data_IF_068501340271
#
_entry.id   IF_068501340271
#
_cell.length_a   1.000
_cell.length_b   1.000
_cell.length_c   1.000
_cell.angle_alpha   90.00
_cell.angle_beta   90.00
_cell.angle_gamma   90.00
#
_symmetry.space_group_name_H-M   'P 1'
#
loop_
_entity.id
_entity.type
_entity.pdbx_description
1 polymer ?
#
# COMPACT_ATOMS: atom_id res chain seq x y z
N UNK A 1 10.54 5.19 12.78
CA UNK A 1 10.36 3.94 13.78
C UNK A 1 10.15 3.08 12.89
N UNK A 2 11.20 2.02 13.08
CA UNK A 2 10.72 0.86 12.59
C UNK A 2 9.80 0.54 13.34
N UNK A 3 8.71 0.12 12.37
CA UNK A 3 7.62 -1.22 12.80
C UNK A 3 8.02 -2.23 13.22
N UNK A 4 8.07 -3.34 14.06
CA UNK A 4 8.08 -4.53 13.84
C UNK A 4 7.58 -5.11 13.05
N UNK A 5 8.08 -5.92 11.60
CA UNK A 5 7.31 -6.72 10.74
C UNK A 5 7.01 -8.23 11.08
N UNK A 6 5.63 -8.48 11.48
CA UNK A 6 5.36 -10.20 11.66
C UNK A 6 4.66 -10.19 10.75
N UNK A 7 5.08 -11.43 9.93
CA UNK A 7 3.75 -12.62 9.10
C UNK A 7 3.80 -14.07 9.34
N UNK A 8 2.92 -14.07 10.17
CA UNK A 8 2.46 -15.75 10.72
C UNK A 8 1.51 -16.38 9.87
N UNK A 9 1.67 -17.50 9.57
CA UNK A 9 1.16 -18.61 8.70
C UNK A 9 -0.06 -18.84 9.32
N UNK A 10 -1.51 -19.01 8.94
CA UNK A 10 -2.51 -19.77 9.19
C UNK A 10 -2.92 -20.52 8.55
N UNK A 11 -4.28 -21.45 9.25
CA UNK A 11 -4.64 -22.38 8.54
C UNK A 11 -5.21 -22.12 7.16
N UNK A 12 -5.22 -23.20 6.10
CA UNK A 12 -5.68 -22.53 4.95
C UNK A 12 -5.11 -22.28 3.67
N UNK A 13 -3.72 -21.98 4.67
CA UNK A 13 -2.66 -21.48 3.61
C UNK A 13 -2.60 -20.03 3.59
N UNK A 14 -3.46 -18.98 4.25
CA UNK A 14 -3.16 -17.62 4.31
C UNK A 14 -2.02 -17.43 5.49
N UNK A 15 -1.59 -16.05 5.12
CA UNK A 15 -0.93 -15.58 6.57
C UNK A 15 -1.80 -14.36 6.79
N UNK A 16 -1.15 -13.64 8.57
CA UNK A 16 -1.13 -13.06 9.08
C UNK A 16 -0.17 -11.52 9.18
N UNK A 17 -0.37 -10.60 8.17
CA UNK A 17 0.54 -9.54 7.90
C UNK A 17 0.50 -8.70 9.35
N UNK A 18 1.13 -8.37 9.83
CA UNK A 18 1.12 -7.22 11.00
C UNK A 18 2.64 -6.45 10.84
N UNK A 19 2.56 -4.92 10.93
CA UNK A 19 3.38 -3.56 10.96
C UNK A 19 2.78 -2.71 11.46
N UNK A 20 2.84 -2.44 12.94
CA UNK A 20 2.35 -0.86 13.94
C UNK A 20 0.85 -1.33 13.82
N UNK A 21 0.37 -0.25 13.69
CA UNK A 21 -1.06 -0.24 13.85
C UNK A 21 -1.41 -1.60 12.32
N UNK A 22 -1.17 -1.49 11.39
CA UNK A 22 -1.23 -2.30 10.18
C UNK A 22 -1.30 -4.29 10.74
N UNK A 23 -3.24 -4.68 9.92
CA UNK A 23 -3.28 -6.24 10.06
C UNK A 23 -3.92 -5.82 9.06
N UNK A 24 -3.27 -7.35 8.28
CA UNK A 24 -3.83 -7.70 6.90
C UNK A 24 -4.05 -9.65 7.10
N UNK A 25 -4.89 -9.74 6.67
CA UNK A 25 -4.94 -11.27 6.48
C UNK A 25 -5.03 -11.54 4.50
N UNK A 26 -3.52 -12.18 4.02
CA UNK A 26 -3.49 -11.91 2.56
C UNK A 26 -3.82 -13.84 2.56
N UNK A 27 -4.86 -14.09 1.50
CA UNK A 27 -4.92 -15.70 0.70
C UNK A 27 -4.47 -15.40 -0.62
N UNK A 28 -4.45 -16.46 -1.19
CA UNK A 28 -3.92 -16.84 -2.59
C UNK A 28 -4.32 -18.35 -2.94
N UNK A 29 -4.79 -18.42 -4.29
CA UNK A 29 -4.79 -19.43 -4.54
C UNK A 29 -4.46 -19.47 -6.35
N UNK A 30 -4.59 -21.17 -6.77
CA UNK A 30 -4.36 -21.25 -8.16
C UNK A 30 -5.61 -22.24 -8.06
N UNK A 31 -6.44 -22.23 -9.32
CA UNK A 31 -8.01 -22.58 -8.43
C UNK A 31 -8.47 -23.28 -7.21
N UNK A 32 -8.43 -24.59 -6.62
CA UNK A 32 -8.70 -24.62 -5.13
C UNK A 32 -7.54 -25.06 -4.47
N UNK A 33 -6.24 -24.76 -5.03
CA UNK A 33 -4.63 -24.66 -3.89
C UNK A 33 -4.51 -23.84 -3.22
N UNK A 34 -4.47 -23.78 -2.40
CA UNK A 34 -3.65 -21.95 -1.54
C UNK A 34 -1.96 -22.46 -1.67
N UNK A 35 -1.93 -21.15 -2.15
CA UNK A 35 -0.38 -20.53 -2.22
C UNK A 35 0.30 -19.29 -1.21
N UNK A 36 0.55 -20.57 -0.18
CA UNK A 36 1.12 -19.91 1.25
C UNK A 36 2.44 -18.99 1.12
N UNK A 37 3.53 -19.13 -0.07
CA UNK A 37 4.52 -18.48 -0.13
C UNK A 37 4.20 -17.45 -1.18
N UNK A 38 3.31 -17.40 -2.03
CA UNK A 38 2.63 -16.11 -2.58
C UNK A 38 1.86 -15.16 -1.64
N UNK A 39 1.45 -16.05 -0.88
CA UNK A 39 0.53 -14.96 0.55
C UNK A 39 2.14 -14.42 1.30
N UNK A 40 2.78 -14.95 1.45
CA UNK A 40 4.15 -14.37 2.56
C UNK A 40 5.03 -13.55 1.26
N UNK A 41 5.08 -13.26 -0.15
CA UNK A 41 5.60 -12.11 -0.80
C UNK A 41 4.74 -11.35 -0.72
N UNK A 42 3.19 -11.69 -1.04
CA UNK A 42 1.91 -10.27 -1.20
C UNK A 42 2.49 -9.72 -0.17
N UNK A 43 2.34 -10.24 1.60
CA UNK A 43 2.86 -9.27 2.57
C UNK A 43 4.19 -8.59 2.58
N UNK A 44 4.93 -9.04 2.31
CA UNK A 44 6.25 -8.13 2.52
C UNK A 44 6.18 -7.17 1.14
N UNK A 45 5.31 -7.32 0.15
CA UNK A 45 5.22 -6.00 -0.60
C UNK A 45 4.33 -4.97 -0.29
N UNK A 46 3.35 -5.94 0.76
CA UNK A 46 2.33 -5.06 1.43
C UNK A 46 2.87 -4.14 2.65
N UNK A 47 4.28 -4.54 3.27
CA UNK A 47 4.75 -4.04 3.91
C UNK A 47 5.61 -2.74 3.40
N UNK A 48 6.68 -3.15 2.27
CA UNK A 48 7.21 -1.91 1.23
C UNK A 48 6.38 -1.22 0.65
N UNK A 49 5.07 -1.30 0.02
CA UNK A 49 4.17 0.04 -0.31
C UNK A 49 3.99 0.71 0.75
N UNK A 50 3.44 0.13 2.06
CA UNK A 50 3.52 1.34 2.82
C UNK A 50 4.38 2.10 3.49
N UNK A 51 5.79 1.50 3.74
CA UNK A 51 7.07 2.14 4.25
C UNK A 51 6.66 3.17 2.71
N UNK A 52 7.30 2.86 1.44
CA UNK A 52 7.30 3.98 0.70
C UNK A 52 6.64 5.23 0.85
N UNK A 53 5.34 4.89 0.98
CA UNK A 53 4.41 6.05 0.88
C UNK A 53 4.19 6.47 2.76
N UNK A 54 4.64 6.02 3.49
CA UNK A 54 5.16 6.38 4.42
C UNK A 54 6.36 7.03 5.31
N UNK A 55 7.23 7.33 3.96
CA UNK A 55 8.21 7.80 3.68
C UNK A 55 7.91 9.50 3.12
N UNK A 56 6.70 9.56 2.49
CA UNK A 56 6.67 10.65 2.04
C UNK A 56 5.04 11.09 2.14
N UNK A 57 4.44 10.97 3.52
CA UNK A 57 3.89 11.32 4.40
C UNK A 57 3.39 12.74 4.37
N UNK A 58 4.59 12.95 4.13
CA UNK A 58 4.39 15.04 4.86
C UNK A 58 4.10 15.55 3.33
N UNK A 59 4.85 15.05 2.28
CA UNK A 59 4.10 15.26 0.85
C UNK A 59 2.54 15.07 0.38
N UNK A 60 2.81 13.90 0.42
CA UNK A 60 1.22 12.92 0.12
C UNK A 60 0.08 13.67 1.03
N UNK A 61 0.58 14.07 2.17
CA UNK A 61 -0.64 14.89 2.96
C UNK A 61 -1.20 16.01 2.45
N UNK A 62 -0.76 16.57 1.74
CA UNK A 62 -1.03 17.67 0.91
C UNK A 62 -1.66 18.16 -0.05
N UNK A 63 -3.00 19.07 -0.45
CA UNK A 63 -3.68 19.13 -1.24
C UNK A 63 -3.12 19.14 -2.79
N UNK A 64 -3.39 18.04 -3.60
CA UNK A 64 -2.48 17.77 -4.93
C UNK A 64 -1.97 18.82 -5.72
N UNK A 65 -3.03 19.96 -5.79
CA UNK A 65 -2.40 21.11 -6.33
C UNK A 65 -1.06 22.17 -5.56
N UNK A 66 -1.01 21.55 -4.62
CA UNK A 66 0.04 22.47 -3.64
C UNK A 66 1.11 21.45 -3.76
N UNK A 67 1.19 20.61 -3.51
CA UNK A 67 2.51 19.23 -4.49
C UNK A 67 3.17 20.30 -5.68
N UNK A 68 4.57 20.29 -5.30
CA UNK A 68 5.42 21.07 -6.30
C UNK A 68 6.79 19.91 -6.10
N UNK A 69 7.17 19.87 -7.22
CA UNK A 69 8.59 19.37 -7.75
C UNK A 69 8.14 17.80 -8.65
N UNK A 70 9.16 17.19 -8.72
CA UNK A 70 8.59 15.78 -9.50
C UNK A 70 8.83 14.48 -8.28
N UNK A 71 7.91 13.61 -8.22
CA UNK A 71 8.37 12.73 -7.31
C UNK A 71 8.85 11.40 -8.49
N UNK A 72 10.08 10.83 -7.29
CA UNK A 72 10.70 9.91 -7.64
C UNK A 72 10.07 8.28 -7.50
N UNK A 73 8.87 8.58 -6.50
CA UNK A 73 8.06 7.00 -6.21
C UNK A 73 6.72 7.35 -6.68
N UNK A 74 7.13 6.27 -8.05
CA UNK A 74 5.76 5.83 -9.04
C UNK A 74 4.49 5.23 -8.56
N UNK A 75 4.70 4.82 -7.03
CA UNK A 75 3.26 4.97 -6.09
C UNK A 75 2.79 6.37 -6.08
N UNK A 76 3.31 7.46 -5.28
CA UNK A 76 3.22 8.20 -4.93
C UNK A 76 2.67 9.41 -6.30
N UNK A 77 3.32 9.02 -7.70
CA UNK A 77 3.38 9.44 -8.51
C UNK A 77 1.59 9.18 -8.95
N UNK A 78 1.04 8.10 -9.46
CA UNK A 78 0.12 7.23 -9.05
C UNK A 78 -1.28 7.55 -8.28
N UNK A 79 -0.66 8.14 -7.09
CA UNK A 79 -1.93 8.44 -5.99
C UNK A 79 -1.89 10.21 -6.44
N UNK A 80 -1.38 10.58 -6.57
CA UNK A 80 -1.08 12.26 -7.86
C UNK A 80 -1.99 12.52 -8.65
N UNK A 81 -1.61 11.50 -10.08
CA UNK A 81 -2.23 11.61 -11.28
C UNK A 81 -3.94 10.90 -11.19
N UNK A 82 -4.20 10.07 -9.91
CA UNK A 82 -5.44 9.43 -9.39
C UNK A 82 -6.58 10.50 -9.12
N UNK A 83 -5.54 11.36 -8.10
CA UNK A 83 -6.58 12.22 -7.44
C UNK A 83 -7.22 13.49 -8.43
N UNK A 84 -6.17 13.85 -9.28
CA UNK A 84 -5.99 14.95 -10.09
C UNK A 84 -7.16 14.67 -11.29
N UNK A 85 -7.28 13.50 -11.93
CA UNK A 85 -8.41 13.12 -12.46
C UNK A 85 -9.50 13.08 -12.09
N UNK A 86 -9.99 13.00 -10.68
CA UNK A 86 -10.82 13.18 -10.07
C UNK A 86 -11.94 14.61 -9.96
N UNK A 87 -10.65 15.71 -10.31
CA UNK A 87 -10.61 16.97 -10.38
C UNK A 87 -11.27 17.62 -9.31
N UNK A 88 -11.67 16.58 -7.75
CA UNK A 88 -11.65 17.57 -6.69
C UNK A 88 -10.65 18.13 -5.57
N UNK A 89 -10.34 19.38 -5.63
CA UNK A 89 -9.11 20.34 -5.16
C UNK A 89 -9.03 20.58 -3.83
N UNK A 90 -9.94 19.56 -3.31
CA UNK A 90 -9.65 19.28 -1.41
C UNK A 90 -8.71 17.87 -0.87
N UNK A 91 -9.15 17.01 -2.45
CA UNK A 91 -8.09 15.54 -2.20
C UNK A 91 -6.72 15.91 -1.86
N UNK A 92 -6.22 15.02 -1.39
CA UNK A 92 -5.02 15.00 -1.15
C UNK A 92 -4.79 13.42 -1.58
N UNK A 93 -3.24 12.97 -2.21
CA UNK A 93 -3.01 12.03 -3.13
C UNK A 93 -3.27 10.87 -2.17
N UNK A 94 -3.52 10.78 -0.89
CA UNK A 94 -3.76 10.05 0.41
C UNK A 94 -4.84 9.22 0.27
N UNK A 95 -6.35 10.18 -0.47
CA UNK A 95 -7.00 9.86 -0.71
C UNK A 95 -7.28 8.10 -1.68
N UNK A 96 -6.09 8.11 -2.01
CA UNK A 96 -5.73 7.11 -3.35
C UNK A 96 -5.64 6.03 -2.94
N UNK A 97 -4.30 5.84 -2.10
CA UNK A 97 -3.74 5.29 -1.35
C UNK A 97 -4.09 3.47 -1.54
N UNK A 98 -5.42 3.47 -1.07
CA UNK A 98 -6.01 2.07 -1.13
C UNK A 98 -5.79 0.74 -2.44
N UNK A 99 -6.44 2.35 -3.42
CA UNK A 99 -6.57 1.96 -4.99
C UNK A 99 -5.57 1.82 -5.46
N UNK A 100 -4.61 2.73 -5.29
CA UNK A 100 -3.15 2.62 -6.08
C UNK A 100 -2.14 1.07 -5.63
N UNK A 101 -2.04 0.91 -3.92
CA UNK A 101 -1.92 -0.32 -3.57
C UNK A 101 -2.41 -1.70 -4.22
N UNK A 102 -3.85 -2.10 -4.03
CA UNK A 102 -4.64 -2.83 -5.28
C UNK A 102 -4.15 -2.90 -6.62
N UNK A 103 -3.70 -1.85 -6.96
CA UNK A 103 -3.36 -2.08 -8.41
C UNK A 103 -1.98 -2.38 -9.07
N UNK A 104 -0.98 -2.03 -7.68
CA UNK A 104 0.48 -2.35 -8.54
C UNK A 104 0.74 -3.84 -7.67
#
# INVERSE_FOLDING_TARGET
>A
MPYQKIISPLPGGAVMAECGPMRLVISGSVGEVPQQETAVRAAQESFEYLERIARLRDVLGQRHHDISGELEDLLARHMVESVSAVGDRDLTPMAAVAGVIADA
#
